data_IF_988653199536
#
_entry.id   IF_988653199536
#
_cell.length_a   1.000
_cell.length_b   1.000
_cell.length_c   1.000
_cell.angle_alpha   90.00
_cell.angle_beta   90.00
_cell.angle_gamma   90.00
#
_symmetry.space_group_name_H-M   'P 1'
#
loop_
_entity.id
_entity.type
_entity.pdbx_description
1 polymer ?
#
# COMPACT_ATOMS: atom_id res chain seq x y z
N UNK A 1 6.83 -21.61 -17.28
CA UNK A 1 6.88 -20.45 -17.06
C UNK A 1 6.57 -19.55 -18.22
N UNK A 2 5.88 -18.16 -17.37
CA UNK A 2 5.74 -17.00 -18.67
C UNK A 2 6.34 -15.99 -18.00
N UNK A 3 7.13 -15.42 -19.67
CA UNK A 3 7.93 -14.56 -19.66
C UNK A 3 7.19 -12.90 -18.61
N UNK A 4 5.98 -12.84 -18.33
CA UNK A 4 5.90 -11.93 -17.78
C UNK A 4 6.35 -12.30 -15.94
N UNK A 5 6.56 -13.74 -15.73
CA UNK A 5 6.93 -14.24 -14.53
C UNK A 5 8.54 -13.89 -14.40
N UNK A 6 9.10 -14.04 -15.56
CA UNK A 6 10.69 -14.21 -15.57
C UNK A 6 11.08 -12.24 -15.07
N UNK A 7 10.19 -11.58 -16.06
CA UNK A 7 10.46 -9.87 -16.11
C UNK A 7 9.87 -9.49 -14.32
N UNK A 8 9.25 -10.27 -13.60
CA UNK A 8 8.67 -9.91 -12.16
C UNK A 8 9.84 -10.28 -11.27
N UNK A 9 10.52 -11.67 -11.84
CA UNK A 9 11.57 -11.95 -10.87
C UNK A 9 13.10 -11.00 -11.04
N UNK A 10 13.46 -10.64 -12.27
CA UNK A 10 13.88 -9.54 -12.66
C UNK A 10 14.26 -8.62 -12.37
N UNK A 11 12.77 -8.02 -12.07
CA UNK A 11 12.34 -6.83 -11.28
C UNK A 11 12.84 -6.40 -10.12
N UNK A 12 13.15 -8.06 -9.33
CA UNK A 12 13.09 -8.04 -8.05
C UNK A 12 14.90 -7.48 -7.75
N UNK A 13 15.91 -7.40 -8.80
CA UNK A 13 17.01 -7.24 -8.66
C UNK A 13 17.34 -5.56 -9.04
N UNK A 14 18.35 -5.31 -8.51
CA UNK A 14 18.26 -3.66 -8.69
C UNK A 14 18.72 -3.52 -10.24
N UNK A 15 19.64 -4.27 -10.96
CA UNK A 15 20.15 -4.63 -11.81
C UNK A 15 18.77 -4.52 -13.48
N UNK A 16 17.97 -5.34 -12.64
CA UNK A 16 16.80 -5.85 -13.32
C UNK A 16 15.90 -4.58 -13.49
N UNK A 17 15.41 -4.40 -12.43
CA UNK A 17 14.76 -3.09 -12.01
C UNK A 17 15.25 -2.07 -13.00
N UNK A 18 16.56 -1.62 -13.26
CA UNK A 18 17.02 -0.49 -13.91
C UNK A 18 16.82 -0.68 -15.42
N UNK A 19 17.29 -2.16 -15.84
CA UNK A 19 16.62 -2.72 -17.14
C UNK A 19 15.16 -2.06 -17.61
N UNK A 20 14.70 -2.61 -17.01
CA UNK A 20 13.03 -2.03 -17.21
C UNK A 20 12.67 -0.83 -17.21
N UNK A 21 13.21 -0.08 -16.66
CA UNK A 21 12.90 1.63 -16.30
C UNK A 21 13.59 1.81 -18.23
N UNK A 22 15.27 1.29 -18.19
CA UNK A 22 15.65 2.24 -19.65
C UNK A 22 14.68 1.51 -20.60
N UNK A 23 14.25 0.18 -21.03
CA UNK A 23 13.09 -0.05 -21.79
C UNK A 23 11.52 0.21 -22.25
N UNK A 24 11.51 0.74 -20.92
CA UNK A 24 10.13 1.36 -20.75
C UNK A 24 9.13 0.28 -20.20
N UNK A 25 9.75 -0.91 -20.35
CA UNK A 25 8.65 -1.85 -19.39
C UNK A 25 8.33 -2.07 -18.12
N UNK A 26 8.75 -1.33 -17.58
CA UNK A 26 8.22 -1.13 -16.08
C UNK A 26 6.63 -1.04 -15.78
N UNK A 27 6.07 -0.37 -16.70
CA UNK A 27 4.36 -0.05 -16.42
C UNK A 27 4.24 -1.38 -16.39
N UNK A 28 4.11 -2.04 -17.39
CA UNK A 28 3.79 -3.71 -17.87
C UNK A 28 4.16 -4.72 -16.32
N UNK A 29 5.17 -4.58 -16.20
CA UNK A 29 5.82 -5.53 -14.63
C UNK A 29 5.44 -4.98 -13.54
N UNK A 30 4.36 -4.20 -13.53
CA UNK A 30 4.38 -3.09 -12.29
C UNK A 30 2.81 -3.63 -12.15
N UNK A 31 2.04 -2.91 -13.83
CA UNK A 31 0.88 -3.97 -13.38
C UNK A 31 0.47 -5.59 -13.51
N UNK A 32 1.28 -5.93 -14.28
CA UNK A 32 1.09 -7.55 -13.76
C UNK A 32 1.62 -7.79 -12.57
N UNK A 33 2.58 -7.29 -11.78
CA UNK A 33 2.37 -7.45 -9.91
C UNK A 33 0.75 -6.97 -9.50
N UNK A 34 0.31 -6.18 -9.78
CA UNK A 34 -0.50 -5.85 -9.01
C UNK A 34 -1.60 -6.24 -9.38
N UNK A 35 -1.95 -6.99 -10.96
CA UNK A 35 -2.98 -7.48 -11.20
C UNK A 35 -3.09 -8.89 -10.06
N UNK A 36 -1.75 -9.52 -9.82
CA UNK A 36 -1.71 -10.78 -9.12
C UNK A 36 -1.88 -10.65 -7.49
N UNK A 37 -1.21 -9.18 -7.27
CA UNK A 37 -1.22 -9.23 -5.75
C UNK A 37 -3.09 -8.99 -5.49
N UNK A 38 -3.71 -8.14 -6.26
CA UNK A 38 -4.94 -7.82 -6.39
C UNK A 38 -5.64 -9.15 -6.38
N UNK A 39 -5.26 -10.30 -7.31
CA UNK A 39 -5.98 -12.05 -7.42
C UNK A 39 -5.45 -12.56 -6.05
N UNK A 40 -4.73 -12.28 -5.17
CA UNK A 40 -4.15 -13.42 -4.14
C UNK A 40 -3.15 -14.48 -4.52
N UNK A 41 -2.89 -14.58 -5.85
CA UNK A 41 -2.07 -15.65 -6.45
C UNK A 41 -0.48 -15.42 -6.01
N UNK A 42 -0.17 -16.70 -5.65
CA UNK A 42 1.05 -17.12 -4.89
C UNK A 42 1.93 -16.55 -6.40
N UNK A 43 3.07 -16.56 -6.11
CA UNK A 43 4.31 -16.60 -7.08
C UNK A 43 4.92 -17.71 -7.90
N UNK A 44 4.98 -18.30 -6.86
CA UNK A 44 5.15 -19.83 -6.67
C UNK A 44 4.74 -21.06 -6.41
N UNK A 45 4.44 -22.46 -6.24
CA UNK A 45 3.86 -23.29 -5.89
C UNK A 45 4.70 -23.65 -4.19
N UNK A 46 5.90 -22.99 -4.03
CA UNK A 46 6.77 -23.33 -2.96
C UNK A 46 6.52 -22.15 -2.21
N UNK A 47 7.01 -21.16 -2.59
CA UNK A 47 7.49 -19.78 -1.97
C UNK A 47 6.12 -18.64 -2.47
N UNK A 48 5.18 -18.56 -1.12
CA UNK A 48 5.16 -17.61 -0.64
C UNK A 48 6.06 -15.96 -0.23
N UNK A 49 6.97 -16.07 -1.70
CA UNK A 49 7.84 -14.91 -1.15
C UNK A 49 7.01 -13.70 -1.91
N UNK A 50 6.67 -12.96 -0.70
CA UNK A 50 5.72 -11.61 -0.97
C UNK A 50 6.11 -10.74 -2.25
N UNK A 51 4.97 -10.16 -3.00
CA UNK A 51 5.31 -9.02 -3.40
C UNK A 51 6.09 -8.03 -2.65
N UNK A 52 5.92 -8.20 -1.22
CA UNK A 52 7.02 -7.06 -0.58
C UNK A 52 8.25 -6.42 -0.90
N UNK A 53 8.80 -7.38 -1.67
CA UNK A 53 10.33 -6.67 -1.90
C UNK A 53 10.22 -6.27 -2.89
N UNK A 54 9.33 -7.02 -3.85
CA UNK A 54 9.06 -6.70 -5.30
C UNK A 54 8.75 -4.81 -5.57
N UNK A 55 7.50 -4.53 -4.14
CA UNK A 55 7.31 -3.56 -4.51
C UNK A 55 7.80 -2.44 -3.77
N UNK A 56 8.53 -3.04 -2.84
CA UNK A 56 9.59 -2.19 -2.33
C UNK A 56 11.04 -1.65 -2.93
N UNK A 57 11.33 -2.80 -3.89
CA UNK A 57 12.21 -2.23 -4.72
C UNK A 57 11.92 -1.27 -5.87
N UNK A 58 10.60 -1.44 -6.34
CA UNK A 58 9.83 -0.94 -7.31
C UNK A 58 9.64 0.77 -6.81
N UNK A 59 9.26 0.51 -5.76
CA UNK A 59 9.16 1.98 -4.84
C UNK A 59 10.27 2.66 -4.46
N UNK A 60 11.46 1.93 -4.64
CA UNK A 60 12.80 2.75 -3.95
C UNK A 60 13.18 3.69 -5.22
N UNK A 61 12.27 3.70 -6.76
CA UNK A 61 12.76 4.98 -7.50
C UNK A 61 11.75 5.46 -8.32
N UNK A 62 11.86 6.67 -8.70
CA UNK A 62 10.63 7.47 -8.80
C UNK A 62 9.97 6.71 -10.30
N UNK A 63 10.64 6.47 -11.20
CA UNK A 63 10.17 5.93 -12.38
C UNK A 63 9.03 4.42 -11.51
N UNK A 64 9.45 3.63 -10.78
CA UNK A 64 8.33 2.74 -10.09
C UNK A 64 7.22 3.28 -9.20
N UNK A 65 7.96 4.39 -8.68
CA UNK A 65 6.89 5.06 -7.56
C UNK A 65 5.77 5.62 -8.71
N UNK A 66 6.04 6.12 -9.87
CA UNK A 66 5.14 6.10 -10.72
C UNK A 66 4.10 5.13 -11.48
N UNK A 67 4.78 4.43 -11.59
CA UNK A 67 4.11 3.00 -12.02
C UNK A 67 3.29 2.29 -10.89
N UNK A 68 3.75 2.09 -9.46
CA UNK A 68 2.51 1.87 -8.32
C UNK A 68 1.51 2.82 -8.36
N UNK A 69 1.40 4.28 -8.16
CA UNK A 69 0.38 5.08 -8.58
C UNK A 69 -0.31 5.14 -9.91
N UNK A 70 0.04 4.70 -10.91
CA UNK A 70 -0.69 4.65 -12.53
C UNK A 70 -1.32 3.15 -12.49
N UNK A 71 -0.77 1.84 -12.00
CA UNK A 71 -1.20 1.26 -11.39
C UNK A 71 -2.49 1.00 -10.88
N UNK A 72 -2.63 1.93 -9.70
CA UNK A 72 -3.64 1.95 -8.95
C UNK A 72 -3.64 1.43 -7.63
N UNK A 73 -2.12 0.75 -7.71
CA UNK A 73 -1.97 -0.26 -6.33
C UNK A 73 -1.90 0.70 -5.06
N UNK A 74 -1.54 1.60 -5.35
CA UNK A 74 -1.76 2.61 -4.31
C UNK A 74 -3.08 3.10 -3.71
N UNK A 75 -4.09 3.07 -5.01
CA UNK A 75 -5.24 3.89 -4.42
C UNK A 75 -6.71 2.11 -3.83
N UNK A 76 -5.61 1.07 -4.34
CA UNK A 76 -6.39 -0.56 -4.45
C UNK A 76 -5.85 -0.54 -2.42
N UNK A 77 -4.73 -0.20 -1.96
CA UNK A 77 -3.76 -0.60 -0.65
C UNK A 77 -4.96 0.55 0.47
N UNK A 78 -5.19 1.66 -0.27
CA UNK A 78 -5.89 3.08 0.43
C UNK A 78 -7.43 2.13 0.79
N UNK A 79 -7.60 1.93 -0.33
CA UNK A 79 -9.28 1.01 -0.27
C UNK A 79 -9.35 0.15 0.64
N UNK A 80 -8.48 -0.99 0.73
CA UNK A 80 -8.72 -1.93 1.47
C UNK A 80 -8.08 -1.72 3.09
N UNK A 81 -7.39 -0.59 3.71
CA UNK A 81 -7.49 -0.26 4.72
C UNK A 81 -8.06 0.39 5.27
N UNK A 82 -9.00 1.74 4.70
CA UNK A 82 -10.07 2.17 4.59
C UNK A 82 -11.36 1.18 5.23
N UNK A 83 -11.43 0.25 3.91
CA UNK A 83 -12.55 -1.26 3.99
C UNK A 83 -12.82 -1.48 5.64
N UNK A 84 -11.43 -1.77 6.02
CA UNK A 84 -10.93 -2.60 6.88
C UNK A 84 -11.09 -2.03 8.28
N UNK A 85 -11.17 -0.52 8.23
CA UNK A 85 -11.35 0.23 8.87
C UNK A 85 -12.96 0.61 9.60
N UNK A 86 -13.60 0.82 8.50
CA UNK A 86 -14.86 0.84 8.77
C UNK A 86 -16.19 -0.12 8.76
N UNK A 87 -15.49 -1.12 7.98
CA UNK A 87 -16.12 -2.48 8.54
C UNK A 87 -15.44 -3.55 8.96
N UNK A 88 -15.16 -2.95 10.15
CA UNK A 88 -14.66 -3.74 10.67
C UNK A 88 -15.42 -5.00 11.28
N UNK A 89 -14.35 -6.53 11.44
CA UNK A 89 -14.85 -7.13 11.20
C UNK A 89 -15.79 -8.28 12.27
N UNK A 90 -16.23 -7.47 13.51
CA UNK A 90 -16.56 -7.75 14.87
C UNK A 90 -17.94 -7.07 14.74
N UNK A 91 -19.21 -7.16 14.45
CA UNK A 91 -20.38 -6.71 15.50
C UNK A 91 -20.32 -7.58 16.60
N UNK A 92 -19.18 -7.49 17.49
CA UNK A 92 -18.91 -8.05 18.56
C UNK A 92 -19.62 -6.74 19.63
N UNK A 93 -20.60 -7.17 20.03
CA UNK A 93 -21.19 -6.41 21.06
C UNK A 93 -20.37 -6.30 22.61
N UNK A 94 -19.86 -5.05 22.75
CA UNK A 94 -18.85 -4.45 23.97
C UNK A 94 -19.46 -4.76 24.65
N UNK A 95 -19.69 -5.63 25.71
CA UNK A 95 -20.94 -5.51 26.87
C UNK A 95 -19.91 -4.68 28.46
N UNK A 96 -18.71 -4.80 27.87
CA UNK A 96 -18.12 -4.53 28.99
C UNK A 96 -16.90 -3.71 28.46
N UNK A 97 -16.69 -2.56 29.43
CA UNK A 97 -15.20 -1.58 29.10
C UNK A 97 -14.26 -2.40 29.18
N UNK A 98 -13.49 -1.93 28.23
CA UNK A 98 -11.68 -2.44 28.37
C UNK A 98 -10.90 -1.59 29.13
N UNK A 99 -9.55 -2.39 29.74
CA UNK A 99 -8.83 -1.78 30.82
C UNK A 99 -7.78 -0.67 30.06
N UNK A 100 -7.52 -0.92 29.10
CA UNK A 100 -6.75 0.07 27.72
C UNK A 100 -7.24 1.26 27.50
N UNK A 101 -7.32 2.62 27.02
CA UNK A 101 -8.05 3.31 26.61
C UNK A 101 -7.71 3.41 24.87
N UNK A 102 -6.39 2.45 24.19
CA UNK A 102 -6.44 2.09 22.70
C UNK A 102 -6.54 0.91 22.72
N UNK A 103 -7.67 0.65 21.55
CA UNK A 103 -7.65 -0.94 21.13
C UNK A 103 -6.19 -0.84 19.94
N UNK A 104 -5.84 -1.69 19.96
CA UNK A 104 -4.62 -2.13 19.21
C UNK A 104 -5.04 -2.31 17.61
N UNK A 105 -4.21 -1.62 16.26
CA UNK A 105 -5.01 -1.39 15.08
C UNK A 105 -5.51 -2.70 14.85
N UNK A 106 -6.92 -2.99 14.64
CA UNK A 106 -7.56 -4.24 14.47
C UNK A 106 -6.21 -5.50 13.59
N UNK A 107 -5.98 -6.65 13.57
CA UNK A 107 -5.26 -7.58 12.92
C UNK A 107 -5.72 -7.62 11.70
N UNK A 108 -6.82 -7.22 11.67
CA UNK A 108 -7.21 -6.88 9.82
C UNK A 108 -6.69 -6.04 9.01
N UNK A 109 -6.53 -4.66 9.28
CA UNK A 109 -5.47 -3.68 9.41
C UNK A 109 -4.57 -3.45 9.37
N UNK A 110 -3.83 -3.80 9.67
CA UNK A 110 -2.55 -4.06 9.87
C UNK A 110 -1.37 -4.68 8.96
N UNK A 111 -1.83 -5.61 8.03
CA UNK A 111 -1.27 -5.47 6.62
C UNK A 111 -1.40 -5.07 5.51
N UNK A 112 -2.45 -3.90 5.43
CA UNK A 112 -2.32 -2.79 4.96
C UNK A 112 -2.03 -1.61 5.48
N UNK A 113 -1.98 -1.34 6.51
CA UNK A 113 -0.98 0.04 7.06
C UNK A 113 0.39 -0.43 7.03
N UNK A 114 0.91 -1.53 7.62
CA UNK A 114 2.32 -1.64 7.29
C UNK A 114 2.98 -1.70 5.58
N UNK A 115 1.92 -1.78 4.76
CA UNK A 115 2.34 -1.59 3.57
C UNK A 115 2.35 -0.33 3.13
N UNK A 116 1.32 0.38 3.82
CA UNK A 116 1.46 1.78 3.17
C UNK A 116 2.25 2.77 4.24
N UNK A 117 2.81 2.33 5.46
CA UNK A 117 3.91 2.97 5.88
C UNK A 117 5.05 2.65 5.34
N UNK A 118 5.55 1.53 4.90
CA UNK A 118 6.20 0.79 4.37
C UNK A 118 6.53 1.86 2.41
N UNK A 119 5.66 1.99 2.09
CA UNK A 119 5.72 2.64 0.88
C UNK A 119 6.13 4.28 1.12
N UNK A 120 5.83 4.78 2.17
CA UNK A 120 5.88 6.50 2.83
C UNK A 120 7.04 6.55 2.94
N UNK A 121 7.87 5.34 3.53
CA UNK A 121 9.05 5.11 4.03
C UNK A 121 10.16 5.76 2.90
N UNK A 122 9.47 5.64 1.45
CA UNK A 122 10.63 5.62 0.53
C UNK A 122 10.48 7.45 -0.10
N UNK A 123 11.82 8.15 -0.26
CA UNK A 123 11.49 9.55 -0.97
C UNK A 123 10.52 10.08 -2.16
N UNK A 124 11.24 8.86 -3.21
CA UNK A 124 10.34 9.08 -4.43
C UNK A 124 8.49 8.90 -4.41
N UNK A 125 8.54 8.43 -3.44
CA UNK A 125 6.84 8.10 -2.88
C UNK A 125 6.00 9.36 -2.43
N UNK A 126 7.07 9.54 -1.09
CA UNK A 126 6.54 10.54 -0.53
C UNK A 126 6.60 11.80 -1.20
N UNK A 127 7.40 12.17 -1.73
CA UNK A 127 7.71 13.44 -3.00
C UNK A 127 6.52 13.39 -3.42
N UNK A 128 6.29 12.20 -4.70
CA UNK A 128 5.00 11.90 -5.20
C UNK A 128 3.07 12.50 -4.76
N UNK A 129 3.47 11.99 -3.15
CA UNK A 129 2.37 12.10 -2.67
C UNK A 129 1.87 13.11 -1.97
N UNK A 130 2.90 14.29 -1.60
CA UNK A 130 3.58 14.75 -0.32
C UNK A 130 4.08 16.00 -0.79
N UNK A 131 4.47 16.79 -1.23
CA UNK A 131 4.78 18.28 -1.61
C UNK A 131 3.51 19.16 -1.11
N UNK A 132 2.32 18.60 0.23
CA UNK A 132 1.37 19.54 0.49
C UNK A 132 1.35 19.29 1.73
N UNK A 133 1.07 20.15 2.44
CA UNK A 133 0.95 20.58 4.05
C UNK A 133 -0.47 19.38 4.43
N UNK A 134 -0.15 18.41 5.33
CA UNK A 134 -0.73 17.86 5.92
C UNK A 134 -2.18 18.36 6.20
N UNK A 135 -3.36 17.94 6.05
CA UNK A 135 -4.68 18.90 6.13
C UNK A 135 -4.77 18.36 7.40
N UNK A 136 -5.37 19.00 8.32
CA UNK A 136 -5.32 19.29 9.81
C UNK A 136 -7.11 19.39 10.26
N UNK A 137 -8.48 18.71 9.92
CA UNK A 137 -9.61 18.97 10.49
C UNK A 137 -9.50 18.59 11.89
N UNK A 138 -10.21 19.72 12.06
CA UNK A 138 -10.91 19.49 13.76
C UNK A 138 -11.98 18.40 13.88
N UNK A 139 -12.75 18.23 12.66
CA UNK A 139 -14.16 17.18 12.37
C UNK A 139 -13.66 16.67 11.43
N UNK A 140 -13.96 15.70 11.43
CA UNK A 140 -14.36 14.35 9.96
C UNK A 140 -15.89 14.12 10.33
N UNK A 141 -16.69 14.18 8.49
CA UNK A 141 -18.09 13.60 8.49
C UNK A 141 -17.48 12.24 8.43
N UNK A 142 -18.66 11.23 9.14
CA UNK A 142 -18.85 10.18 8.92
C UNK A 142 -18.76 9.36 7.65
N UNK A 143 -19.30 10.08 6.85
CA UNK A 143 -19.45 9.97 5.17
C UNK A 143 -18.25 10.66 4.14
N UNK A 144 -17.28 11.13 4.66
CA UNK A 144 -16.39 11.55 3.95
C UNK A 144 -15.39 10.35 3.92
N UNK A 145 -14.79 10.05 2.28
CA UNK A 145 -14.18 8.68 2.45
C UNK A 145 -12.43 9.21 1.90
N UNK A 146 -11.60 9.00 2.48
CA UNK A 146 -10.70 9.16 2.27
C UNK A 146 -9.95 8.72 0.25
N UNK A 147 -9.26 9.41 -0.08
CA UNK A 147 -9.29 9.90 -1.10
C UNK A 147 -7.28 9.51 -2.05
N UNK A 148 -6.60 9.55 -0.83
CA UNK A 148 -5.44 9.93 -1.01
C UNK A 148 -4.79 9.53 0.35
N UNK A 149 -3.34 8.98 0.47
CA UNK A 149 -2.79 8.29 1.43
C UNK A 149 -2.95 9.49 2.83
N UNK A 150 -2.47 10.70 2.24
CA UNK A 150 -2.60 11.69 3.27
C UNK A 150 -3.38 11.90 3.90
N UNK A 151 -4.81 11.68 3.41
CA UNK A 151 -6.28 11.60 4.05
C UNK A 151 -6.29 10.39 4.99
N UNK A 152 -6.02 9.27 4.82
CA UNK A 152 -5.54 8.22 5.92
C UNK A 152 -4.88 8.79 6.62
N UNK A 153 -3.65 8.98 6.85
CA UNK A 153 -2.88 9.17 8.13
C UNK A 153 -3.32 10.60 8.99
N UNK A 154 -4.28 11.70 8.47
CA UNK A 154 -4.64 12.62 9.26
C UNK A 154 -5.69 11.79 10.04
N UNK A 155 -6.27 11.34 9.39
CA UNK A 155 -7.43 10.57 10.20
C UNK A 155 -6.76 9.57 11.11
N UNK A 156 -5.80 8.64 10.97
CA UNK A 156 -5.45 7.58 11.82
C UNK A 156 -4.52 8.10 12.61
N UNK A 157 -3.42 9.58 12.61
CA UNK A 157 -2.28 9.81 13.45
C UNK A 157 -3.34 11.40 13.78
N UNK A 158 -3.81 11.07 14.87
CA UNK A 158 -4.87 12.71 15.46
C UNK A 158 -3.11 13.28 15.69
N UNK A 159 -2.47 13.90 14.53
CA UNK A 159 -0.97 14.67 14.38
C UNK A 159 -1.23 15.81 15.57
N UNK A 160 -2.34 16.44 16.30
CA UNK A 160 -2.46 17.04 17.33
C UNK A 160 -3.48 16.47 18.17
N UNK A 161 -2.96 16.08 18.98
CA UNK A 161 -3.56 15.79 20.61
C UNK A 161 -2.98 16.66 21.39
#
# INVERSE_FOLDING_TARGET
ENLLDDLLNFAATPKGLLFLQRTGAINECVTFMFNRYAKKLQISRHKKFGYGVLVTQVASTAAGAIALQSSGFINALITELWANLECGRDDVRVTHPRSTPVDPIDRSCQKSFLGLVNLLSYPAVYELVGNQDLPNKAEYSLREVPTCVIDIIDRLIILNS
#
